data_IF_187404183824
#
_entry.id   IF_187404183824
#
_cell.length_a   1.000
_cell.length_b   1.000
_cell.length_c   1.000
_cell.angle_alpha   90.00
_cell.angle_beta   90.00
_cell.angle_gamma   90.00
#
_symmetry.space_group_name_H-M   'P 1'
#
loop_
_entity.id
_entity.type
_entity.pdbx_description
1 polymer ?
#
# COMPACT_ATOMS: atom_id res chain seq x y z
N UNK A 1 2.47 4.95 9.01
CA UNK A 1 1.37 4.82 7.71
C UNK A 1 1.74 5.36 7.03
N UNK A 2 1.71 4.57 5.41
CA UNK A 2 1.73 5.66 4.37
C UNK A 2 0.62 6.48 4.12
N UNK A 3 1.37 7.77 3.43
CA UNK A 3 0.67 9.28 3.45
C UNK A 3 -1.14 8.74 2.34
N UNK A 4 -1.75 9.32 3.10
CA UNK A 4 -3.06 9.15 2.02
C UNK A 4 -3.21 9.61 0.13
N UNK A 5 -2.21 10.99 0.09
CA UNK A 5 -1.74 11.13 -1.35
C UNK A 5 -1.32 9.95 -2.22
N UNK A 6 -0.41 8.92 -1.33
CA UNK A 6 0.36 7.45 -2.22
C UNK A 6 -0.91 6.53 -2.29
N UNK A 7 -1.90 6.53 -1.25
CA UNK A 7 -2.35 5.33 -1.31
C UNK A 7 -3.35 5.71 -2.35
N UNK A 8 -4.12 7.10 -2.23
CA UNK A 8 -4.82 7.48 -3.68
C UNK A 8 -4.33 8.01 -4.60
N UNK A 9 -2.97 7.67 -4.99
CA UNK A 9 -2.21 6.96 -6.49
C UNK A 9 -2.20 6.11 -6.76
N UNK A 10 -2.09 4.86 -5.31
CA UNK A 10 -1.93 3.22 -6.06
C UNK A 10 -3.37 2.89 -6.68
N UNK A 11 -4.58 3.44 -6.07
CA UNK A 11 -6.05 3.15 -6.44
C UNK A 11 -6.13 3.56 -7.56
N UNK A 12 -5.18 4.93 -7.76
CA UNK A 12 -5.48 5.69 -9.71
C UNK A 12 -5.38 4.46 -10.56
N UNK A 13 -4.03 4.23 -10.09
CA UNK A 13 -3.00 3.59 -11.19
C UNK A 13 -3.71 1.74 -11.33
N UNK A 14 -4.05 1.54 -9.93
CA UNK A 14 -4.67 -0.06 -9.85
C UNK A 14 -6.19 0.36 -11.10
N UNK A 15 -7.15 1.23 -11.06
CA UNK A 15 -8.19 1.63 -11.30
C UNK A 15 -7.66 1.85 -12.96
N UNK A 16 -6.41 2.37 -13.84
CA UNK A 16 -6.03 2.46 -14.62
C UNK A 16 -5.58 1.37 -15.65
N UNK A 17 -5.04 0.21 -14.29
CA UNK A 17 -4.60 -1.23 -14.70
C UNK A 17 -6.17 -1.95 -15.46
N UNK A 18 -6.89 -1.63 -14.40
CA UNK A 18 -8.13 -2.43 -15.37
C UNK A 18 -8.89 -1.87 -16.16
N UNK A 19 -8.83 -0.37 -16.27
CA UNK A 19 -9.53 0.52 -17.69
C UNK A 19 -8.65 0.11 -18.99
N UNK A 20 -7.26 0.09 -19.09
CA UNK A 20 -6.16 0.17 -20.30
C UNK A 20 -4.86 -0.65 -19.58
N UNK A 21 -3.91 -0.76 -20.33
CA UNK A 21 -2.61 -1.42 -20.27
C UNK A 21 -1.53 -0.07 -19.67
N UNK A 22 -1.56 -0.14 -18.05
CA UNK A 22 -0.34 0.64 -17.63
C UNK A 22 1.18 0.97 -18.71
N UNK A 23 1.37 1.71 -19.04
CA UNK A 23 2.92 2.21 -19.33
C UNK A 23 3.85 1.10 -18.43
N UNK A 24 5.26 0.92 -18.79
CA UNK A 24 6.25 0.36 -17.89
C UNK A 24 6.56 1.35 -16.94
N UNK A 25 6.51 2.93 -16.98
CA UNK A 25 6.82 3.68 -16.18
C UNK A 25 5.65 3.95 -14.64
N UNK A 26 4.64 3.96 -15.25
CA UNK A 26 3.27 3.71 -14.71
C UNK A 26 2.97 2.35 -13.39
N UNK A 27 3.42 1.31 -14.17
CA UNK A 27 3.70 0.10 -13.57
C UNK A 27 5.00 0.09 -12.37
N UNK A 28 6.18 0.30 -12.72
CA UNK A 28 7.29 0.91 -11.92
C UNK A 28 7.23 1.85 -10.86
N UNK A 29 6.10 2.61 -10.95
CA UNK A 29 5.57 3.50 -9.78
C UNK A 29 4.63 3.43 -8.49
N UNK A 30 3.74 2.38 -9.66
CA UNK A 30 2.97 1.18 -8.99
C UNK A 30 3.42 0.37 -7.89
N UNK A 31 4.20 -0.70 -8.38
CA UNK A 31 5.35 -1.45 -7.72
C UNK A 31 5.51 -0.84 -6.74
N UNK A 32 7.03 0.28 -6.84
CA UNK A 32 7.53 1.01 -5.63
C UNK A 32 6.31 1.79 -4.49
N UNK A 33 5.14 2.36 -5.02
CA UNK A 33 4.69 2.63 -3.54
C UNK A 33 3.50 1.56 -3.30
N UNK A 34 3.51 0.28 -3.50
CA UNK A 34 3.05 -1.24 -3.04
C UNK A 34 4.01 -1.55 -2.32
N UNK A 35 5.48 -1.61 -2.31
CA UNK A 35 6.35 -1.74 -1.83
C UNK A 35 6.62 -1.28 -0.40
N UNK A 36 6.31 0.22 -0.44
CA UNK A 36 6.16 1.61 0.68
C UNK A 36 5.20 1.01 1.47
N UNK A 37 3.97 0.87 0.63
CA UNK A 37 3.06 0.54 1.66
C UNK A 37 2.92 -0.44 2.48
N UNK A 38 3.43 -1.61 1.93
CA UNK A 38 3.28 -2.92 2.41
C UNK A 38 4.38 -3.29 3.89
N UNK A 39 5.55 -2.34 3.61
CA UNK A 39 6.98 -2.43 4.33
C UNK A 39 5.94 -1.42 5.59
N UNK A 40 5.33 -0.45 5.51
CA UNK A 40 4.62 0.67 6.28
C UNK A 40 3.41 -0.10 6.86
N UNK A 41 2.61 -0.54 6.69
CA UNK A 41 1.34 -1.71 6.76
C UNK A 41 1.90 -2.69 7.64
N UNK A 42 3.19 -3.47 7.47
CA UNK A 42 3.45 -4.48 7.86
C UNK A 42 3.92 -4.02 9.35
N UNK A 43 4.56 -3.03 9.50
CA UNK A 43 5.55 -2.37 10.53
C UNK A 43 4.12 -2.03 11.72
N UNK A 44 2.90 -1.37 10.79
CA UNK A 44 1.72 -0.94 11.54
C UNK A 44 1.10 -1.96 12.51
N UNK A 45 1.02 -3.62 11.88
CA UNK A 45 0.46 -4.59 12.12
C UNK A 45 1.19 -5.15 13.16
N UNK A 46 2.62 -5.16 13.39
CA UNK A 46 3.37 -5.76 14.21
C UNK A 46 2.64 -4.88 15.45
N UNK A 47 2.89 -3.82 15.36
CA UNK A 47 2.65 -2.93 16.82
C UNK A 47 0.86 -3.24 17.20
N UNK A 48 0.48 -3.36 16.53
CA UNK A 48 -1.12 -3.71 16.54
C UNK A 48 -1.14 -4.96 17.59
N UNK A 49 -0.38 -6.82 16.67
CA UNK A 49 -0.30 -7.56 17.32
C UNK A 49 0.37 -6.96 18.54
N UNK A 50 1.35 -6.88 18.97
CA UNK A 50 1.96 -6.62 20.45
C UNK A 50 1.29 -6.21 21.31
N UNK A 51 0.34 -4.85 20.88
CA UNK A 51 -0.79 -4.35 21.90
C UNK A 51 -2.26 -5.22 21.96
N UNK A 52 -1.98 -6.49 21.41
CA UNK A 52 -3.22 -7.43 21.67
C UNK A 52 -2.93 -7.64 23.13
N UNK A 53 -3.76 -7.15 24.19
CA UNK A 53 -3.93 -7.74 25.61
C UNK A 53 -4.71 -8.79 25.84
N UNK A 54 -4.59 -10.53 25.23
CA UNK A 54 -5.48 -11.34 26.49
C UNK A 54 -5.85 -11.24 27.54
N UNK A 55 -7.29 -10.52 27.70
CA UNK A 55 -8.19 -10.66 29.21
C UNK A 55 -8.68 -11.81 29.45
N UNK A 56 -8.08 -12.36 29.68
CA UNK A 56 -8.61 -13.97 30.74
C UNK A 56 -10.21 -13.50 31.39
#
# INVERSE_FOLDING_TARGET
MLDKEKIDRINVLSNWSRSRKLTEEEKEEQITLRKEYIASFRKSLAYQLESIKIVD
#
